data_IF_580203137834
#
_entry.id   IF_580203137834
#
_cell.length_a   1.000
_cell.length_b   1.000
_cell.length_c   1.000
_cell.angle_alpha   90.00
_cell.angle_beta   90.00
_cell.angle_gamma   90.00
#
_symmetry.space_group_name_H-M   'P 1'
#
loop_
_entity.id
_entity.type
_entity.pdbx_description
1 polymer ?
#
# COMPACT_ATOMS: atom_id res chain seq x y z
N UNK A 1 59.76 10.81 51.03
CA UNK A 1 58.15 10.43 50.69
C UNK A 1 57.75 11.35 48.98
N UNK A 2 58.62 11.03 48.25
CA UNK A 2 58.08 11.58 46.80
C UNK A 2 58.10 10.45 45.73
N UNK A 3 58.60 9.58 46.17
CA UNK A 3 58.98 8.02 45.14
C UNK A 3 57.79 7.15 45.43
N UNK A 4 57.39 6.56 46.08
CA UNK A 4 56.55 5.70 46.24
C UNK A 4 54.63 5.87 45.52
N UNK A 5 54.64 7.32 45.64
CA UNK A 5 52.56 7.88 45.05
C UNK A 5 53.17 7.71 43.79
N UNK A 6 54.35 7.63 43.32
CA UNK A 6 54.32 7.91 41.44
C UNK A 6 54.50 5.98 40.90
N UNK A 7 55.24 5.53 41.67
CA UNK A 7 54.75 3.84 41.29
C UNK A 7 53.51 3.33 41.62
N UNK A 8 52.71 3.44 42.61
CA UNK A 8 51.31 3.06 42.55
C UNK A 8 50.23 3.56 41.54
N UNK A 9 50.25 4.42 41.12
CA UNK A 9 49.34 5.40 39.72
C UNK A 9 49.99 4.65 38.47
N UNK A 10 51.46 4.30 38.25
CA UNK A 10 51.90 3.59 36.94
C UNK A 10 51.06 2.39 37.31
N UNK A 11 51.67 1.55 38.23
CA UNK A 11 50.71 -0.29 38.26
C UNK A 11 49.34 -0.23 38.04
N UNK A 12 48.65 0.89 38.52
CA UNK A 12 47.48 1.30 38.67
C UNK A 12 46.55 1.07 37.03
N UNK A 13 47.30 2.21 36.38
CA UNK A 13 46.80 2.51 35.02
C UNK A 13 47.66 1.31 34.10
N UNK A 14 48.46 0.72 34.45
CA UNK A 14 48.88 -0.49 33.44
C UNK A 14 48.21 -1.89 33.81
N UNK A 15 47.48 -2.32 34.94
CA UNK A 15 46.42 -3.00 34.86
C UNK A 15 44.99 -3.02 34.47
N UNK A 16 44.99 -1.22 33.92
CA UNK A 16 43.51 -1.56 33.63
C UNK A 16 43.58 -1.53 32.26
N UNK A 17 44.94 -1.59 31.47
CA UNK A 17 44.91 -1.35 29.90
C UNK A 17 45.03 -3.17 30.01
N UNK A 18 45.46 -3.55 30.94
CA UNK A 18 45.57 -5.23 30.56
C UNK A 18 44.11 -5.63 30.38
N UNK A 19 43.22 -4.95 31.40
CA UNK A 19 41.78 -5.88 31.60
C UNK A 19 41.11 -4.91 30.61
N UNK A 20 41.02 -3.98 30.13
CA UNK A 20 40.52 -3.41 28.72
C UNK A 20 40.95 -4.85 27.60
N UNK A 21 41.99 -4.67 27.33
CA UNK A 21 42.74 -5.78 26.49
C UNK A 21 42.37 -7.31 27.02
N UNK A 22 42.30 -7.86 28.06
CA UNK A 22 41.89 -9.09 27.81
C UNK A 22 40.24 -9.05 27.54
N UNK A 23 39.77 -7.69 27.99
CA UNK A 23 37.82 -7.66 27.26
C UNK A 23 37.90 -7.94 25.98
N UNK A 24 38.62 -6.98 25.07
CA UNK A 24 38.61 -6.63 23.86
C UNK A 24 38.58 -8.12 23.00
N UNK A 25 40.06 -8.87 23.32
CA UNK A 25 40.38 -10.28 23.21
C UNK A 25 39.32 -11.02 23.26
N UNK A 26 39.02 -11.51 24.52
CA UNK A 26 37.26 -11.96 24.82
C UNK A 26 36.53 -11.24 23.61
N UNK A 27 36.12 -10.74 23.73
CA UNK A 27 34.74 -10.13 22.86
C UNK A 27 35.35 -10.39 20.78
N UNK A 28 36.57 -10.31 20.57
CA UNK A 28 37.21 -11.07 19.41
C UNK A 28 36.85 -12.52 19.17
N UNK A 29 36.99 -13.41 20.73
CA UNK A 29 37.17 -14.80 19.98
C UNK A 29 36.09 -15.46 20.14
N UNK A 30 34.39 -14.64 20.30
CA UNK A 30 33.15 -15.70 19.95
C UNK A 30 32.89 -15.47 18.52
N UNK A 31 32.51 -16.75 18.09
CA UNK A 31 31.95 -16.70 16.68
C UNK A 31 31.11 -15.90 16.20
N UNK A 32 30.93 -15.08 15.48
CA UNK A 32 30.09 -14.63 14.28
C UNK A 32 28.54 -15.18 14.17
N UNK A 33 28.27 -16.14 14.43
CA UNK A 33 27.35 -16.80 14.30
C UNK A 33 25.97 -17.24 15.06
N UNK A 34 26.55 -16.40 16.75
CA UNK A 34 25.21 -16.44 17.40
C UNK A 34 24.72 -15.22 18.29
N UNK A 35 25.02 -14.30 17.25
CA UNK A 35 24.75 -12.68 17.33
C UNK A 35 23.54 -12.30 16.69
N UNK A 36 23.37 -13.19 16.17
CA UNK A 36 21.61 -13.51 14.99
C UNK A 36 20.19 -13.72 16.07
N UNK A 37 20.65 -14.78 17.45
CA UNK A 37 19.27 -15.11 17.01
C UNK A 37 19.19 -14.22 18.97
N UNK A 38 19.31 -13.02 19.58
CA UNK A 38 19.15 -12.68 20.49
C UNK A 38 17.25 -11.68 19.69
N UNK A 39 16.50 -12.75 19.84
CA UNK A 39 15.05 -12.22 19.54
C UNK A 39 14.73 -11.56 20.62
N UNK A 40 15.04 -9.96 21.08
CA UNK A 40 14.42 -9.66 22.49
C UNK A 40 12.91 -9.41 22.14
N UNK A 41 11.81 -10.41 22.71
CA UNK A 41 10.72 -10.85 22.45
C UNK A 41 10.65 -9.69 23.98
N UNK A 42 10.33 -8.01 23.70
CA UNK A 42 10.11 -7.29 24.20
C UNK A 42 8.54 -7.07 23.93
N UNK A 43 8.03 -8.29 23.91
CA UNK A 43 6.50 -7.78 24.25
C UNK A 43 6.14 -7.41 24.91
N UNK A 44 5.71 -6.20 25.87
CA UNK A 44 5.51 -5.63 26.56
C UNK A 44 3.43 -6.68 26.43
N UNK A 45 3.27 -7.28 26.98
CA UNK A 45 1.47 -7.79 26.81
C UNK A 45 0.86 -7.16 27.34
N UNK A 46 0.54 -6.11 26.78
CA UNK A 46 -0.71 -4.64 27.61
C UNK A 46 -2.02 -6.19 27.64
N UNK A 47 -2.04 -6.38 28.47
CA UNK A 47 -3.28 -7.44 29.13
C UNK A 47 -4.94 -6.57 28.66
N UNK A 48 -5.42 -6.83 27.96
CA UNK A 48 -6.87 -6.67 27.57
C UNK A 48 -8.26 -6.81 26.77
N UNK A 49 -7.24 -6.72 25.26
CA UNK A 49 -8.07 -6.51 24.12
C UNK A 49 -6.95 -6.64 22.71
N UNK A 50 -7.13 -7.75 22.20
CA UNK A 50 -6.37 -8.12 21.08
C UNK A 50 -6.06 -6.63 20.53
N UNK A 51 -5.19 -6.45 19.81
CA UNK A 51 -4.81 -5.20 18.89
C UNK A 51 -5.59 -5.80 17.67
N UNK A 52 -5.84 -5.09 16.81
CA UNK A 52 -6.06 -5.20 15.22
C UNK A 52 -4.41 -5.32 14.52
N UNK A 53 -4.65 -6.34 13.93
CA UNK A 53 -3.38 -6.59 13.14
C UNK A 53 -3.05 -6.40 11.57
N UNK A 54 -2.07 -5.48 11.07
CA UNK A 54 -2.19 -5.32 9.44
C UNK A 54 -1.13 -5.70 9.01
N UNK A 55 -1.04 -6.72 8.26
CA UNK A 55 0.24 -7.42 7.68
C UNK A 55 0.27 -6.96 6.23
N UNK A 56 1.39 -6.52 6.35
CA UNK A 56 2.22 -5.64 5.00
C UNK A 56 2.78 -6.71 4.13
N UNK A 57 1.99 -7.08 3.28
CA UNK A 57 3.23 -8.39 2.46
C UNK A 57 3.93 -7.47 1.10
N UNK A 58 5.27 -7.13 1.30
CA UNK A 58 6.39 -6.45 0.67
C UNK A 58 6.74 -5.26 1.29
N UNK A 59 8.15 -5.41 2.04
CA UNK A 59 9.29 -4.68 3.11
C UNK A 59 9.52 -3.50 1.99
N UNK A 60 8.89 -2.82 0.88
CA UNK A 60 9.48 -2.12 0.56
C UNK A 60 9.52 -0.40 0.12
N UNK A 61 9.56 0.47 -0.63
CA UNK A 61 9.22 2.11 -0.07
C UNK A 61 8.13 2.00 0.02
N UNK A 62 6.85 1.60 -0.76
CA UNK A 62 5.30 1.67 -0.13
C UNK A 62 5.32 0.99 0.58
N UNK A 63 5.33 -0.02 1.27
CA UNK A 63 5.76 -0.82 2.79
C UNK A 63 5.76 -0.14 3.88
N UNK A 64 6.76 0.47 3.78
CA UNK A 64 7.45 0.91 4.99
C UNK A 64 6.70 2.20 5.16
N UNK A 65 6.14 2.95 4.27
CA UNK A 65 5.42 4.04 4.02
C UNK A 65 4.44 3.84 4.68
N UNK A 66 3.66 2.66 4.68
CA UNK A 66 1.91 1.76 4.94
C UNK A 66 2.67 1.77 6.45
N UNK A 67 3.44 0.96 6.44
CA UNK A 67 3.60 0.96 8.36
C UNK A 67 3.94 2.10 9.05
N UNK A 68 4.55 2.98 8.64
CA UNK A 68 4.22 4.37 9.61
C UNK A 68 3.19 5.10 9.40
N UNK A 69 2.58 4.96 8.00
CA UNK A 69 1.26 5.78 8.76
C UNK A 69 0.07 4.72 9.28
N UNK A 70 -0.13 3.95 9.30
CA UNK A 70 -0.30 2.80 10.21
C UNK A 70 -0.16 2.92 11.60
N UNK A 71 0.70 3.31 12.06
CA UNK A 71 1.18 3.52 13.18
C UNK A 71 0.91 4.98 13.83
N UNK A 72 1.36 6.00 12.79
CA UNK A 72 0.62 7.13 13.38
C UNK A 72 -0.65 7.52 13.61
N UNK A 73 -1.14 6.81 12.73
CA UNK A 73 -3.04 6.40 12.62
C UNK A 73 -3.65 5.61 13.44
N UNK A 74 -2.81 5.22 14.81
CA UNK A 74 -2.79 3.84 15.52
C UNK A 74 -3.98 2.91 14.97
N UNK A 75 -3.76 2.35 13.83
CA UNK A 75 -4.96 1.52 13.49
C UNK A 75 -4.62 -0.03 13.86
N UNK A 76 -3.47 -0.30 14.61
CA UNK A 76 -3.25 -1.76 15.10
C UNK A 76 -1.63 -1.89 15.04
N UNK A 77 -1.45 -3.36 15.59
CA UNK A 77 -0.35 -3.91 15.10
C UNK A 77 0.63 -3.89 13.78
N UNK A 78 1.48 -4.12 13.69
CA UNK A 78 2.46 -3.83 12.14
C UNK A 78 3.05 -5.45 11.80
N UNK A 79 2.83 -6.04 11.25
CA UNK A 79 3.72 -7.30 10.62
C UNK A 79 4.36 -6.59 9.16
N UNK A 80 5.41 -6.59 9.31
CA UNK A 80 6.26 -6.10 7.54
C UNK A 80 6.57 -7.64 7.42
N UNK A 81 6.14 -7.94 5.94
CA UNK A 81 6.51 -9.17 5.29
C UNK A 81 7.30 -8.70 3.99
N UNK A 82 8.80 -9.72 3.98
CA UNK A 82 9.30 -9.89 2.67
C UNK A 82 9.82 -10.68 2.46
N UNK A 83 10.30 -11.11 1.32
CA UNK A 83 11.57 -12.82 1.14
C UNK A 83 12.82 -12.45 1.42
N UNK A 84 13.19 -11.26 1.61
CA UNK A 84 14.61 -10.30 1.90
C UNK A 84 14.99 -10.47 3.04
N UNK A 85 15.28 -11.47 3.64
CA UNK A 85 15.81 -11.48 5.33
C UNK A 85 16.34 -10.25 5.66
N UNK A 86 16.29 -9.83 6.74
CA UNK A 86 16.68 -8.49 7.35
C UNK A 86 16.15 -7.26 7.02
N UNK A 87 15.10 -7.20 5.71
CA UNK A 87 14.61 -5.49 5.39
C UNK A 87 13.78 -5.63 6.04
N UNK A 88 12.54 -6.36 6.08
CA UNK A 88 11.35 -6.35 6.99
C UNK A 88 11.77 -5.70 8.55
N UNK A 89 12.45 -6.96 9.12
CA UNK A 89 12.85 -6.45 10.70
C UNK A 89 13.24 -5.19 10.63
N UNK A 90 14.72 -4.71 9.77
CA UNK A 90 15.07 -3.45 10.13
C UNK A 90 14.59 -2.44 9.62
N UNK A 91 13.56 -2.39 9.09
CA UNK A 91 12.77 -1.20 9.02
C UNK A 91 11.08 -1.52 10.06
N UNK A 92 11.05 -2.84 10.56
CA UNK A 92 10.25 -3.01 11.83
C UNK A 92 10.97 -2.52 13.12
N UNK A 93 11.87 -2.51 13.41
CA UNK A 93 12.85 -2.58 14.46
C UNK A 93 12.96 -0.32 14.00
N UNK A 94 13.21 -0.16 13.21
CA UNK A 94 13.17 1.94 12.80
C UNK A 94 12.30 2.41 13.12
N UNK A 95 11.20 1.77 12.70
CA UNK A 95 9.47 2.25 12.98
C UNK A 95 9.23 2.01 14.55
N UNK A 96 9.62 1.02 15.05
CA UNK A 96 9.09 1.13 16.68
C UNK A 96 10.34 2.23 17.33
N UNK A 97 11.42 2.34 17.39
CA UNK A 97 12.29 3.66 17.76
C UNK A 97 11.35 4.82 17.35
N UNK A 98 10.76 4.99 16.10
CA UNK A 98 10.01 6.00 15.46
C UNK A 98 9.19 6.72 16.94
N UNK A 99 8.24 5.78 17.24
CA UNK A 99 7.39 5.74 17.89
C UNK A 99 7.54 6.41 19.48
N UNK A 100 8.72 6.59 19.84
CA UNK A 100 8.67 7.49 21.34
C UNK A 100 8.41 8.76 21.18
N UNK A 101 9.09 9.07 19.88
CA UNK A 101 9.12 10.13 18.97
C UNK A 101 7.47 10.91 18.74
N UNK A 102 6.92 10.02 18.06
CA UNK A 102 5.73 10.33 17.49
C UNK A 102 4.44 10.21 18.00
N UNK A 103 4.77 9.67 19.47
CA UNK A 103 3.53 9.52 20.53
C UNK A 103 2.80 8.29 19.99
N UNK A 104 2.93 7.02 19.29
CA UNK A 104 2.41 6.07 19.11
C UNK A 104 2.29 4.86 19.67
N UNK A 105 1.52 3.92 19.98
CA UNK A 105 1.87 2.40 20.48
C UNK A 105 1.71 1.43 19.94
N UNK A 106 1.72 1.35 18.34
CA UNK A 106 1.80 0.12 17.79
C UNK A 106 3.11 -0.54 18.12
N UNK A 107 2.45 -1.89 18.27
CA UNK A 107 3.93 -3.04 17.68
C UNK A 107 4.22 -3.15 16.39
N UNK A 108 5.38 -3.60 16.19
CA UNK A 108 6.01 -3.60 14.69
C UNK A 108 6.68 -5.03 14.45
N UNK A 109 6.67 -5.92 13.91
CA UNK A 109 7.38 -7.10 13.66
C UNK A 109 8.28 -7.04 12.30
N UNK A 110 9.00 -7.69 11.89
CA UNK A 110 9.01 -7.94 10.42
C UNK A 110 9.75 -9.71 10.25
N UNK A 111 9.20 -9.88 9.09
CA UNK A 111 9.10 -11.47 9.08
C UNK A 111 9.51 -11.78 7.30
N UNK A 112 9.91 -12.75 7.44
CA UNK A 112 10.50 -13.56 5.88
C UNK A 112 9.33 -15.12 5.80
N UNK A 113 8.38 -15.22 7.08
CA UNK A 113 7.71 -16.66 7.26
C UNK A 113 6.44 -16.43 6.66
N UNK A 114 5.74 -16.63 6.17
CA UNK A 114 3.92 -16.13 6.17
C UNK A 114 3.12 -16.30 7.53
N UNK A 115 3.64 -17.23 8.56
CA UNK A 115 3.13 -17.83 9.56
C UNK A 115 2.93 -16.59 10.21
N UNK A 116 3.71 -15.17 9.89
CA UNK A 116 3.93 -14.25 10.86
C UNK A 116 2.30 -13.38 10.42
N UNK A 117 1.96 -13.71 9.62
CA UNK A 117 0.64 -12.93 9.20
C UNK A 117 -0.20 -13.54 9.79
N UNK A 118 -0.67 -14.64 10.49
CA UNK A 118 -1.76 -15.16 10.90
C UNK A 118 -2.48 -14.72 11.70
N UNK A 119 -3.76 -14.86 11.13
CA UNK A 119 -4.91 -13.84 11.85
C UNK A 119 -5.03 -12.46 11.83
N UNK A 120 -4.14 -11.99 10.99
CA UNK A 120 -4.60 -10.47 10.24
C UNK A 120 -5.62 -10.21 10.22
N UNK A 121 -6.56 -9.16 10.61
CA UNK A 121 -7.06 -8.43 10.27
C UNK A 121 -7.45 -7.85 9.02
N UNK A 122 -6.30 -7.05 8.61
CA UNK A 122 -6.07 -6.51 6.97
C UNK A 122 -4.55 -7.07 6.43
N UNK A 123 -4.50 -7.32 5.39
CA UNK A 123 -3.72 -7.74 4.61
C UNK A 123 -3.10 -6.57 3.34
N UNK A 124 -2.28 -5.94 3.13
CA UNK A 124 -2.17 -4.88 2.00
C UNK A 124 -0.86 -5.47 1.12
N UNK A 125 -1.46 -5.67 -0.16
CA UNK A 125 0.06 -6.64 -0.98
C UNK A 125 0.35 -5.74 -1.57
N UNK A 126 1.77 -5.39 -1.50
CA UNK A 126 2.55 -4.38 -2.70
C UNK A 126 3.53 -5.21 -2.87
N UNK A 127 3.72 -6.93 -2.65
CA UNK A 127 4.70 -7.71 -3.19
C UNK A 127 4.46 -7.32 -4.72
N UNK A 128 5.47 -6.96 -5.10
CA UNK A 128 5.53 -7.45 -6.89
C UNK A 128 6.65 -6.70 -7.44
N UNK A 129 7.30 -6.98 -9.15
CA UNK A 129 8.49 -6.32 -9.51
C UNK A 129 8.07 -5.18 -10.14
N UNK A 130 8.86 -4.03 -10.03
CA UNK A 130 8.35 -2.92 -10.72
C UNK A 130 8.35 -3.02 -12.06
N UNK A 131 7.76 -2.57 -13.28
CA UNK A 131 8.72 -2.85 -14.41
C UNK A 131 9.87 -1.80 -15.19
N UNK A 132 11.08 -3.35 -15.57
CA UNK A 132 12.43 -2.21 -15.69
C UNK A 132 12.53 -2.42 -17.26
N UNK A 133 13.68 -1.28 -17.83
CA UNK A 133 13.67 -1.39 -18.93
C UNK A 133 13.86 -2.42 -19.43
N UNK A 134 13.50 -2.22 -20.79
CA UNK A 134 13.68 -4.10 -21.86
C UNK A 134 12.61 -4.57 -20.76
N UNK A 135 11.89 -4.47 -20.34
CA UNK A 135 10.84 -5.50 -19.52
C UNK A 135 9.56 -5.22 -20.52
N UNK A 136 8.90 -5.88 -21.41
CA UNK A 136 7.77 -6.10 -22.35
C UNK A 136 6.60 -6.00 -21.24
N UNK A 137 5.30 -5.36 -21.16
CA UNK A 137 4.26 -5.78 -20.75
C UNK A 137 3.56 -7.26 -19.90
N UNK A 138 3.73 -7.90 -20.86
CA UNK A 138 3.90 -9.85 -20.55
C UNK A 138 4.61 -10.53 -19.66
N UNK A 139 6.29 -9.45 -20.05
CA UNK A 139 7.08 -10.52 -18.94
C UNK A 139 6.93 -9.86 -17.30
N UNK A 140 6.33 -8.32 -17.70
CA UNK A 140 5.65 -8.03 -16.07
C UNK A 140 4.53 -8.69 -15.73
N UNK A 141 4.14 -9.05 -16.62
CA UNK A 141 2.77 -9.83 -16.07
C UNK A 141 2.41 -11.22 -15.38
N UNK A 142 3.68 -12.12 -16.39
CA UNK A 142 3.99 -12.81 -16.12
C UNK A 142 4.70 -13.43 -14.93
N UNK A 143 5.58 -12.35 -14.50
CA UNK A 143 6.30 -12.54 -12.94
C UNK A 143 5.44 -11.83 -11.74
N UNK A 144 4.89 -10.95 -12.06
CA UNK A 144 3.84 -10.88 -11.11
C UNK A 144 2.44 -11.62 -10.16
N UNK A 145 2.41 -12.15 -11.66
CA UNK A 145 1.13 -13.61 -11.56
C UNK A 145 1.90 -14.65 -10.77
N UNK A 146 3.31 -15.05 -10.77
CA UNK A 146 3.69 -16.34 -10.05
C UNK A 146 4.13 -15.44 -8.30
N UNK A 147 4.57 -14.14 -8.26
CA UNK A 147 4.84 -13.76 -7.00
C UNK A 147 2.87 -13.72 -6.07
N UNK A 148 2.18 -13.42 -6.89
CA UNK A 148 0.74 -13.26 -6.64
C UNK A 148 0.43 -14.41 -6.19
N UNK A 149 0.44 -15.53 -7.01
CA UNK A 149 -0.18 -17.08 -6.91
C UNK A 149 0.61 -17.63 -5.25
N UNK A 150 2.22 -17.10 -5.04
CA UNK A 150 2.51 -17.63 -3.54
C UNK A 150 2.35 -16.69 -2.76
N UNK A 151 1.86 -15.20 -2.97
CA UNK A 151 1.20 -14.63 -2.15
C UNK A 151 -0.32 -14.79 -1.53
N UNK A 152 -1.36 -15.36 -2.36
CA UNK A 152 -2.58 -15.88 -1.95
C UNK A 152 -1.99 -17.32 -1.61
N UNK A 153 -1.96 -17.96 -2.07
CA UNK A 153 -1.42 -19.12 -1.00
C UNK A 153 -1.02 -18.84 0.32
N UNK A 154 -0.56 -18.19 0.60
CA UNK A 154 -0.44 -17.53 2.42
C UNK A 154 -1.01 -17.14 2.60
N UNK A 155 -1.51 -15.99 2.39
CA UNK A 155 -3.32 -15.77 3.00
C UNK A 155 -4.26 -16.26 3.34
N UNK A 156 -4.07 -17.19 2.37
CA UNK A 156 -5.10 -18.35 2.73
C UNK A 156 -4.80 -19.76 3.42
N UNK A 157 -3.64 -19.42 3.65
CA UNK A 157 -3.20 -20.49 4.72
C UNK A 157 -3.36 -19.77 6.06
N UNK A 158 -3.17 -18.94 6.26
CA UNK A 158 -2.71 -17.67 7.42
C UNK A 158 -3.48 -16.85 7.92
N UNK A 159 -4.42 -16.27 6.96
CA UNK A 159 -5.06 -14.95 6.94
C UNK A 159 -6.59 -14.96 5.96
N UNK A 160 -6.99 -16.33 6.02
CA UNK A 160 -8.05 -16.59 5.16
C UNK A 160 -9.13 -15.41 5.51
N UNK A 161 -9.23 -14.65 6.71
CA UNK A 161 -11.04 -13.70 7.17
C UNK A 161 -9.99 -12.28 7.08
N UNK A 162 -8.65 -11.98 6.31
CA UNK A 162 -8.54 -10.95 6.26
C UNK A 162 -9.43 -9.66 5.04
N UNK A 163 -9.36 -8.35 5.94
CA UNK A 163 -9.74 -8.01 4.50
C UNK A 163 -8.52 -7.50 3.58
N UNK A 164 -8.60 -7.99 2.49
CA UNK A 164 -7.31 -7.33 1.39
C UNK A 164 -7.25 -6.21 0.59
N UNK A 165 -6.00 -5.32 0.66
CA UNK A 165 -6.34 -4.53 -0.25
C UNK A 165 -4.78 -4.76 -0.99
N UNK A 166 -5.08 -5.30 -2.71
CA UNK A 166 -3.97 -5.27 -3.43
C UNK A 166 -3.22 -3.84 -4.16
N UNK A 167 -1.97 -3.41 -4.01
CA UNK A 167 -1.50 -2.63 -4.78
C UNK A 167 -0.64 -2.74 -5.58
N UNK A 168 -0.35 -4.06 -6.28
CA UNK A 168 0.55 -4.52 -6.76
C UNK A 168 -0.02 -4.58 -8.57
N UNK A 169 0.62 -4.09 -9.29
CA UNK A 169 0.61 -3.56 -10.73
C UNK A 169 1.08 -4.93 -11.94
N UNK A 170 0.27 -5.52 -12.81
CA UNK A 170 -0.79 -4.13 -13.33
C UNK A 170 -2.24 -4.26 -12.29
N UNK A 171 -2.94 -3.77 -11.87
CA UNK A 171 -3.81 -3.62 -10.59
C UNK A 171 -5.17 -4.70 -10.71
N UNK A 172 -5.57 -4.05 -11.83
CA UNK A 172 -7.12 -4.34 -11.85
C UNK A 172 -6.78 -6.13 -12.14
N UNK A 173 -5.49 -6.51 -13.19
CA UNK A 173 -5.53 -8.08 -13.16
C UNK A 173 -4.88 -8.41 -12.04
N UNK A 174 -3.91 -8.06 -11.45
CA UNK A 174 -3.51 -8.70 -9.76
C UNK A 174 -3.75 -8.65 -8.64
N UNK A 175 -5.05 -7.82 -8.49
CA UNK A 175 -6.47 -7.70 -7.70
C UNK A 175 -7.85 -9.35 -8.03
N UNK A 176 -7.86 -9.18 -9.40
CA UNK A 176 -8.31 -10.98 -9.45
C UNK A 176 -7.97 -11.94 -9.45
N UNK A 177 -6.15 -11.98 -9.88
CA UNK A 177 -5.26 -12.81 -9.50
C UNK A 177 -4.93 -13.27 -8.26
N UNK A 178 -5.24 -12.46 -7.18
CA UNK A 178 -4.91 -12.34 -5.40
C UNK A 178 -5.82 -13.26 -5.13
N UNK A 179 -7.14 -12.43 -5.49
CA UNK A 179 -8.32 -13.14 -5.18
C UNK A 179 -8.72 -14.58 -5.40
N UNK A 180 -8.23 -14.64 -6.52
CA UNK A 180 -8.63 -16.42 -7.50
C UNK A 180 -7.48 -17.44 -6.32
N UNK A 181 -6.15 -17.10 -6.20
CA UNK A 181 -5.20 -17.55 -5.37
C UNK A 181 -5.47 -17.71 -4.19
N UNK A 182 -6.31 -16.45 -2.88
CA UNK A 182 -5.99 -16.74 -1.50
C UNK A 182 -7.93 -17.38 -1.53
N UNK A 183 -8.49 -17.25 -2.57
CA UNK A 183 -10.21 -18.17 -2.16
C UNK A 183 -10.94 -17.20 -1.16
N UNK A 184 -10.70 -16.22 -0.97
CA UNK A 184 -11.30 -15.19 -0.51
C UNK A 184 -12.77 -14.95 -0.61
N UNK A 185 -13.47 -14.36 0.19
CA UNK A 185 -15.36 -13.95 -0.67
C UNK A 185 -14.94 -12.95 -1.33
N UNK A 186 -15.46 -12.35 -2.28
CA UNK A 186 -15.10 -11.03 -3.07
C UNK A 186 -14.84 -9.66 -2.52
N UNK A 187 -16.10 -9.97 -1.82
CA UNK A 187 -16.19 -8.62 -0.82
C UNK A 187 -14.74 -8.31 -0.12
N UNK A 188 -14.23 -9.15 0.41
CA UNK A 188 -13.27 -9.43 1.07
C UNK A 188 -11.93 -8.60 0.72
N UNK A 189 -11.79 -8.51 -0.88
CA UNK A 189 -10.48 -7.95 -1.47
C UNK A 189 -10.80 -7.01 -2.66
N UNK A 190 -9.81 -5.82 -2.35
CA UNK A 190 -9.71 -4.76 -3.11
C UNK A 190 -8.69 -4.43 -3.71
N UNK A 191 -8.97 -3.73 -4.97
CA UNK A 191 -7.70 -3.09 -5.36
C UNK A 191 -7.60 -1.85 -5.41
N UNK A 192 -6.57 -1.42 -5.11
CA UNK A 192 -6.15 0.22 -4.01
C UNK A 192 -5.89 1.03 -5.79
N UNK A 193 -6.70 1.92 -6.40
CA UNK A 193 -6.84 2.39 -7.89
C UNK A 193 -7.43 3.91 -7.51
N UNK A 194 -8.28 4.02 -7.78
CA UNK A 194 -9.50 5.01 -8.07
C UNK A 194 -9.23 5.68 -6.67
N UNK A 195 -9.01 5.34 -5.47
CA UNK A 195 -8.45 6.64 -4.61
C UNK A 195 -7.34 7.29 -4.68
N UNK A 196 -5.94 6.87 -5.00
CA UNK A 196 -4.70 7.29 -5.55
C UNK A 196 -5.42 8.40 -7.00
N UNK A 197 -6.38 7.77 -7.89
CA UNK A 197 -6.56 8.34 -8.86
C UNK A 197 -7.25 9.62 -8.81
N UNK A 198 -8.26 9.62 -8.29
CA UNK A 198 -8.88 10.90 -7.57
C UNK A 198 -8.32 11.71 -6.59
N UNK A 199 -6.92 11.43 -5.85
CA UNK A 199 -6.52 12.37 -5.15
C UNK A 199 -5.36 13.01 -6.16
N UNK A 200 -4.92 12.84 -7.36
CA UNK A 200 -4.14 13.16 -8.39
C UNK A 200 -5.16 14.22 -8.65
N UNK A 201 -6.21 13.79 -9.28
CA UNK A 201 -7.33 14.62 -9.95
C UNK A 201 -7.57 16.13 -8.89
N UNK A 202 -8.25 15.49 -7.90
CA UNK A 202 -8.43 16.81 -6.92
C UNK A 202 -7.42 17.18 -6.65
N UNK A 203 -6.08 17.09 -6.60
CA UNK A 203 -5.01 17.99 -6.27
C UNK A 203 -4.95 19.17 -7.61
N UNK A 204 -4.67 18.72 -8.41
CA UNK A 204 -4.71 19.36 -9.61
C UNK A 204 -6.07 20.14 -10.34
N UNK A 205 -7.02 19.93 -9.60
CA UNK A 205 -8.36 20.73 -9.55
C UNK A 205 -8.07 22.13 -8.36
N UNK A 206 -7.28 21.08 -7.74
CA UNK A 206 -7.12 22.64 -6.24
C UNK A 206 -6.20 23.22 -6.68
N UNK A 207 -5.53 23.17 -7.45
CA UNK A 207 -4.33 24.06 -8.16
C UNK A 207 -4.75 25.08 -8.92
N UNK A 208 -5.66 24.41 -9.93
CA UNK A 208 -6.14 24.98 -10.87
C UNK A 208 -6.84 26.68 -10.59
N UNK A 209 -7.90 26.22 -9.13
CA UNK A 209 -8.91 27.37 -8.37
C UNK A 209 -8.04 27.66 -7.46
N UNK A 210 -6.70 27.33 -7.14
CA UNK A 210 -5.80 28.17 -5.97
C UNK A 210 -7.09 27.74 -4.81
N UNK A 211 -7.15 26.78 -4.35
CA UNK A 211 -8.02 26.41 -3.21
C UNK A 211 -7.60 25.49 -2.51
N UNK A 212 -7.84 24.83 -1.11
CA UNK A 212 -7.68 24.01 -0.49
C UNK A 212 -8.20 22.44 -1.15
N UNK A 213 -7.61 21.40 -1.01
CA UNK A 213 -7.63 20.50 -1.66
C UNK A 213 -9.21 19.72 -0.82
N UNK A 214 -8.96 20.00 0.54
CA UNK A 214 -10.16 19.51 1.16
C UNK A 214 -11.54 20.09 0.76
N UNK A 215 -11.52 21.49 0.13
CA UNK A 215 -12.75 21.82 -0.62
C UNK A 215 -12.94 21.51 -1.95
N UNK A 216 -12.34 20.17 -2.55
CA UNK A 216 -12.44 19.48 -4.19
C UNK A 216 -13.04 17.85 -3.69
N UNK A 217 -14.42 17.72 -4.32
CA UNK A 217 -14.46 16.28 -4.36
C UNK A 217 -14.59 16.48 -5.82
N UNK A 218 -13.79 14.79 -5.89
CA UNK A 218 -13.78 14.31 -7.11
C UNK A 218 -13.59 12.89 -7.13
N UNK A 219 -14.04 11.90 -8.18
CA UNK A 219 -13.31 10.85 -8.15
C UNK A 219 -13.57 10.24 -9.89
N UNK A 220 -12.53 9.23 -9.65
CA UNK A 220 -12.21 8.55 -10.95
C UNK A 220 -12.47 7.07 -10.86
N UNK A 221 -13.26 6.67 -12.37
CA UNK A 221 -13.43 5.46 -12.32
C UNK A 221 -13.01 4.45 -13.42
N UNK A 222 -13.33 3.40 -13.35
CA UNK A 222 -12.78 2.49 -14.35
C UNK A 222 -11.53 1.63 -13.98
N UNK A 223 -10.49 1.01 -14.99
CA UNK A 223 -9.49 0.52 -14.57
C UNK A 223 -8.12 1.60 -14.15
N UNK A 224 -7.20 0.87 -13.46
CA UNK A 224 -6.07 1.42 -13.04
C UNK A 224 -5.33 1.77 -14.13
N UNK A 225 -5.06 3.10 -15.08
CA UNK A 225 -4.14 3.20 -16.04
C UNK A 225 -4.97 4.37 -17.04
N UNK A 226 -3.91 4.18 -18.28
CA UNK A 226 -4.17 5.00 -19.14
C UNK A 226 -5.94 5.34 -19.46
N UNK A 227 -6.47 4.17 -19.27
CA UNK A 227 -7.95 3.93 -20.01
C UNK A 227 -9.32 4.59 -18.66
N UNK A 228 -8.13 5.01 -17.23
CA UNK A 228 -9.22 5.70 -16.58
C UNK A 228 -10.15 6.73 -16.77
N UNK A 229 -11.21 6.67 -16.15
CA UNK A 229 -12.33 7.60 -16.37
C UNK A 229 -12.64 8.73 -15.12
N UNK A 230 -11.65 9.90 -14.97
CA UNK A 230 -11.78 10.82 -14.22
C UNK A 230 -13.29 11.44 -14.67
N UNK A 231 -14.31 11.51 -13.72
CA UNK A 231 -15.67 11.79 -13.77
C UNK A 231 -15.64 13.04 -13.60
N UNK A 232 -15.32 14.51 -14.65
CA UNK A 232 -16.12 15.44 -14.34
C UNK A 232 -17.18 16.13 -13.79
N UNK A 233 -18.46 15.52 -14.13
CA UNK A 233 -19.81 15.81 -14.07
C UNK A 233 -20.28 15.78 -12.76
N UNK A 234 -19.59 14.64 -11.68
CA UNK A 234 -19.57 14.55 -10.48
C UNK A 234 -18.54 15.01 -9.49
N UNK A 235 -17.96 16.31 -9.81
CA UNK A 235 -16.84 16.52 -9.37
C UNK A 235 -16.95 18.49 -8.85
N UNK A 236 -16.57 18.74 -7.78
CA UNK A 236 -17.03 19.98 -7.14
C UNK A 236 -15.87 20.85 -6.91
N UNK A 237 -15.86 21.62 -6.84
CA UNK A 237 -15.33 22.64 -5.76
C UNK A 237 -16.12 23.60 -4.44
N UNK A 238 -16.19 23.26 -3.22
CA UNK A 238 -16.87 23.69 -2.05
C UNK A 238 -18.30 23.63 -2.32
N UNK A 239 -18.75 22.43 -3.13
CA UNK A 239 -20.14 21.75 -3.64
C UNK A 239 -20.82 22.36 -4.70
N UNK A 240 -19.89 22.72 -5.97
CA UNK A 240 -20.07 23.78 -6.96
C UNK A 240 -19.97 23.10 -8.37
N UNK A 241 -20.38 22.46 -9.30
CA UNK A 241 -19.97 21.54 -10.04
C UNK A 241 -18.94 22.15 -10.75
N UNK A 242 -18.28 21.34 -11.94
CA UNK A 242 -17.29 22.36 -11.99
C UNK A 242 -17.83 23.05 -13.83
N UNK A 243 -18.98 22.63 -13.94
CA UNK A 243 -20.02 22.90 -15.36
C UNK A 243 -20.20 24.21 -15.01
N UNK A 244 -20.88 24.83 -13.61
CA UNK A 244 -21.07 25.57 -12.71
C UNK A 244 -19.96 27.06 -13.13
N UNK A 245 -18.60 26.35 -12.49
CA UNK A 245 -17.29 27.03 -12.17
C UNK A 245 -17.03 27.59 -13.37
N UNK A 246 -17.33 26.83 -14.54
CA UNK A 246 -16.84 26.98 -16.24
C UNK A 246 -17.83 28.52 -16.21
N UNK A 247 -18.91 28.44 -16.39
CA UNK A 247 -19.86 29.33 -16.83
C UNK A 247 -19.66 30.12 -16.11
N UNK A 248 -19.16 30.57 -14.52
CA UNK A 248 -18.76 31.49 -13.86
C UNK A 248 -17.97 32.42 -13.97
N UNK A 249 -16.82 31.35 -15.66
CA UNK A 249 -15.59 32.52 -15.90
C UNK A 249 -14.20 32.05 -14.99
N UNK A 250 -14.48 30.29 -13.93
CA UNK A 250 -13.25 30.60 -12.95
C UNK A 250 -12.40 29.48 -14.11
N UNK A 251 -12.80 28.56 -14.63
CA UNK A 251 -11.67 28.27 -15.83
C UNK A 251 -12.64 27.76 -16.80
N UNK A 252 -11.85 27.39 -17.61
CA UNK A 252 -12.46 26.83 -18.90
C UNK A 252 -11.90 25.20 -19.45
N UNK A 253 -13.08 25.00 -20.67
CA UNK A 253 -13.18 23.43 -20.62
C UNK A 253 -11.95 23.09 -20.61
N UNK A 254 -11.16 23.58 -21.90
CA UNK A 254 -9.66 22.92 -22.37
C UNK A 254 -8.76 22.68 -21.04
N UNK A 255 -9.15 23.75 -19.88
CA UNK A 255 -7.93 23.50 -18.70
C UNK A 255 -8.47 22.38 -18.34
N UNK A 256 -9.88 22.12 -17.79
CA UNK A 256 -10.08 21.02 -17.50
C UNK A 256 -9.72 19.73 -18.23
N UNK A 257 -9.91 19.71 -19.29
CA UNK A 257 -9.65 18.67 -20.28
C UNK A 257 -7.93 18.29 -19.72
N UNK A 258 -6.76 19.38 -20.10
CA UNK A 258 -5.87 19.17 -19.65
C UNK A 258 -5.28 18.55 -18.45
N UNK A 259 -6.22 18.96 -17.35
CA UNK A 259 -6.24 18.71 -16.07
C UNK A 259 -6.36 17.25 -16.33
N UNK A 260 -7.46 16.21 -16.69
CA UNK A 260 -8.21 15.20 -17.00
C UNK A 260 -6.89 14.38 -17.43
N UNK A 261 -6.13 14.47 -18.34
CA UNK A 261 -5.30 14.25 -19.51
C UNK A 261 -3.49 13.82 -18.40
N UNK A 262 -3.59 15.21 -17.82
CA UNK A 262 -2.58 14.83 -16.56
C UNK A 262 -2.40 13.70 -15.38
N UNK A 263 -4.15 13.84 -15.28
CA UNK A 263 -4.40 12.99 -13.80
C UNK A 263 -4.25 11.38 -14.80
N UNK A 264 -4.63 11.14 -15.99
CA UNK A 264 -4.11 9.92 -16.25
C UNK A 264 -2.66 9.43 -17.01
N UNK A 265 -2.20 10.40 -16.93
CA UNK A 265 -0.40 10.52 -16.94
C UNK A 265 0.22 10.72 -15.53
N UNK A 266 0.06 10.40 -14.69
CA UNK A 266 0.00 11.33 -13.12
C UNK A 266 1.23 10.60 -12.55
N UNK A 267 1.07 9.20 -12.87
CA UNK A 267 2.06 7.65 -12.25
C UNK A 267 3.36 8.09 -13.60
N UNK A 268 2.95 8.24 -14.67
CA UNK A 268 4.09 8.02 -15.53
C UNK A 268 5.08 9.32 -15.26
N UNK A 269 4.15 10.34 -15.05
CA UNK A 269 5.00 11.93 -14.53
C UNK A 269 5.83 11.59 -13.94
N UNK A 270 5.58 11.49 -12.25
CA UNK A 270 6.40 10.79 -11.12
C UNK A 270 7.89 9.93 -11.47
N UNK A 271 7.54 8.69 -12.15
CA UNK A 271 8.17 7.67 -12.50
C UNK A 271 9.24 8.95 -13.51
N UNK A 272 9.00 9.48 -14.36
CA UNK A 272 9.89 10.58 -15.33
C UNK A 272 10.94 11.18 -14.28
N UNK A 273 10.58 11.82 -13.71
CA UNK A 273 11.14 12.75 -12.86
C UNK A 273 12.19 12.29 -11.31
N UNK A 274 11.51 11.15 -11.10
CA UNK A 274 12.27 9.90 -9.93
C UNK A 274 13.30 9.32 -10.24
N UNK A 275 12.73 9.34 -12.19
CA UNK A 275 14.46 7.95 -12.68
C UNK A 275 14.51 6.54 -12.27
N UNK A 276 14.15 6.51 -10.75
CA UNK A 276 14.43 5.20 -10.64
C UNK A 276 13.04 4.72 -9.45
N UNK A 277 12.40 3.74 -9.72
CA UNK A 277 11.54 3.68 -8.44
C UNK A 277 9.85 4.03 -9.24
N UNK A 278 8.70 3.99 -8.43
CA UNK A 278 7.45 4.87 -8.41
C UNK A 278 7.10 5.94 -7.17
N UNK A 279 5.97 6.58 -7.15
CA UNK A 279 5.00 6.83 -6.35
C UNK A 279 4.95 5.72 -5.34
N UNK A 280 5.30 6.46 -3.99
CA UNK A 280 4.93 5.43 -2.85
C UNK A 280 4.54 6.26 -1.50
N UNK A 281 4.48 7.30 -1.55
CA UNK A 281 3.78 8.19 -0.40
C UNK A 281 2.45 8.03 -0.95
N UNK A 282 1.75 8.64 -1.60
CA UNK A 282 0.27 8.59 -2.10
C UNK A 282 -0.47 7.31 -2.27
N UNK A 283 0.10 6.12 -3.03
CA UNK A 283 -0.29 4.95 -3.01
C UNK A 283 -0.57 4.26 -1.87
N UNK A 284 0.17 4.50 -0.43
CA UNK A 284 0.16 4.48 0.87
C UNK A 284 -0.79 5.09 1.64
N UNK A 285 -0.51 5.99 1.42
CA UNK A 285 -1.89 7.15 1.96
C UNK A 285 -3.32 6.92 1.53
N UNK A 286 -3.51 6.26 0.36
CA UNK A 286 -4.80 6.05 -0.20
C UNK A 286 -5.56 4.55 0.26
N UNK A 287 -3.96 3.74 0.12
CA UNK A 287 -4.52 2.40 0.89
C UNK A 287 -5.02 2.22 2.50
N UNK A 288 -3.50 2.95 3.29
CA UNK A 288 -4.24 3.21 4.54
C UNK A 288 -5.70 3.97 5.06
N UNK A 289 -6.16 4.70 3.92
CA UNK A 289 -7.39 5.31 4.10
C UNK A 289 -8.58 4.38 4.04
N UNK A 290 -8.24 3.44 3.17
CA UNK A 290 -8.79 2.33 2.31
C UNK A 290 -9.14 1.16 3.79
N UNK A 291 -7.92 0.83 4.57
CA UNK A 291 -7.78 0.01 5.88
C UNK A 291 -8.65 0.62 6.92
N UNK A 292 -8.50 1.70 6.96
CA UNK A 292 -8.70 2.53 8.18
C UNK A 292 -10.38 2.59 8.04
N UNK A 293 -11.23 2.70 6.95
CA UNK A 293 -12.48 2.85 6.44
C UNK A 293 -12.81 1.47 6.75
N UNK A 294 -12.25 0.17 6.74
CA UNK A 294 -12.87 -0.97 7.27
C UNK A 294 -12.76 -1.34 8.65
N UNK A 295 -11.15 -1.42 9.15
CA UNK A 295 -11.13 -1.35 10.34
C UNK A 295 -11.86 -0.50 11.85
N UNK A 296 -12.16 0.41 11.17
CA UNK A 296 -12.90 1.68 12.18
C UNK A 296 -14.67 1.34 11.90
N UNK A 297 -14.80 0.44 11.07
CA UNK A 297 -16.09 0.65 10.38
C UNK A 297 -16.75 2.14 9.91
N UNK A 298 -16.09 2.96 9.16
CA UNK A 298 -16.42 4.37 8.81
C UNK A 298 -17.36 4.39 7.40
N UNK A 299 -17.33 3.26 6.82
CA UNK A 299 -18.55 3.30 6.06
C UNK A 299 -17.92 4.01 4.88
N UNK A 300 -16.93 4.37 4.58
CA UNK A 300 -16.07 5.68 3.46
C UNK A 300 -16.61 4.74 1.86
N UNK A 301 -17.62 6.27 1.34
CA UNK A 301 -17.30 5.75 -0.62
C UNK A 301 -15.81 5.83 -0.64
N UNK A 302 -15.51 5.13 -1.50
CA UNK A 302 -14.23 4.69 -1.72
C UNK A 302 -13.95 4.66 -3.41
N UNK A 303 -13.85 5.04 -4.70
CA UNK A 303 -13.38 4.84 -5.75
C UNK A 303 -11.99 3.69 -5.07
N UNK A 304 -12.47 2.34 -5.59
CA UNK A 304 -11.53 1.17 -5.99
C UNK A 304 -11.77 -0.02 -7.29
N UNK A 305 -11.26 -0.97 -6.94
CA UNK A 305 -11.00 -1.67 -8.10
C UNK A 305 -12.38 -2.75 -7.04
N UNK A 306 -13.86 -2.90 -6.97
CA UNK A 306 -14.27 -3.79 -6.74
C UNK A 306 -14.82 -5.09 -7.43
N UNK A 307 -15.22 -6.06 -6.84
CA UNK A 307 -16.01 -6.66 -7.48
C UNK A 307 -17.43 -6.62 -7.84
N UNK A 308 -17.89 -6.38 -9.44
CA UNK A 308 -19.26 -6.36 -9.83
C UNK A 308 -19.82 -7.57 -10.57
N UNK A 309 -21.41 -7.22 -10.04
CA UNK A 309 -21.92 -8.74 -10.38
C UNK A 309 -23.28 -8.25 -11.22
N UNK A 310 -23.07 -6.77 -11.78
CA UNK A 310 -24.01 -6.35 -12.78
C UNK A 310 -24.29 -5.25 -13.03
N UNK A 311 -23.60 -4.55 -11.60
CA UNK A 311 -23.84 -2.92 -11.20
C UNK A 311 -22.80 -2.24 -12.72
N UNK A 312 -22.88 -1.12 -13.66
CA UNK A 312 -22.75 -0.83 -14.54
C UNK A 312 -22.75 -1.72 -15.45
N UNK A 313 -23.55 -2.43 -15.23
CA UNK A 313 -23.86 -3.37 -16.57
C UNK A 313 -22.75 -4.69 -16.59
N UNK A 314 -22.00 -4.04 -15.72
CA UNK A 314 -20.83 -5.52 -15.78
C UNK A 314 -20.61 -6.51 -14.55
N UNK A 315 -20.59 -7.90 -15.46
CA UNK A 315 -20.69 -9.38 -14.35
C UNK A 315 -18.83 -9.33 -14.53
N UNK A 316 -18.73 -10.29 -13.17
CA UNK A 316 -17.30 -11.14 -13.08
C UNK A 316 -16.12 -10.38 -13.46
N UNK A 317 -16.03 -9.17 -12.62
CA UNK A 317 -14.68 -8.40 -12.88
C UNK A 317 -14.69 -7.27 -11.66
N UNK A 318 -13.05 -7.49 -11.31
CA UNK A 318 -13.35 -6.30 -10.56
C UNK A 318 -12.53 -4.91 -11.84
N UNK A 319 -13.47 -3.80 -11.57
CA UNK A 319 -13.49 -2.22 -12.21
C UNK A 319 -13.73 -1.25 -10.84
N UNK A 320 -12.98 -0.14 -11.53
CA UNK A 320 -12.73 1.02 -10.06
C UNK A 320 -14.30 1.49 -10.60
N UNK A 321 -14.77 1.54 -9.45
CA UNK A 321 -16.20 2.20 -8.78
C UNK A 321 -15.69 2.29 -7.38
N UNK A 322 -17.00 3.65 -7.36
CA UNK A 322 -17.27 4.20 -5.73
C UNK A 322 -18.43 2.65 -5.00
N UNK A 323 -17.41 2.27 -4.05
CA UNK A 323 -17.72 1.02 -3.09
C UNK A 323 -17.83 2.15 -1.54
N UNK A 324 -18.98 1.11 -0.77
CA UNK A 324 -18.69 1.62 0.65
C UNK A 324 -17.76 0.75 1.25
N UNK A 325 -16.88 0.86 1.73
CA UNK A 325 -15.97 0.20 2.75
C UNK A 325 -16.40 0.52 3.87
N UNK A 326 -17.02 -0.95 4.96
CA UNK A 326 -16.82 -0.84 6.28
C UNK A 326 -16.49 -2.21 6.53
N UNK A 327 -16.73 -2.67 7.87
CA UNK A 327 -16.48 -3.41 8.48
C UNK A 327 -16.63 -5.06 8.11
N UNK A 328 -17.93 -5.06 7.07
CA UNK A 328 -17.85 -6.74 6.28
C UNK A 328 -16.75 -6.04 5.14
N UNK A 329 -16.17 -5.33 4.98
CA UNK A 329 -15.47 -4.84 3.53
C UNK A 329 -16.13 -3.93 2.70
N UNK A 330 -16.42 -4.87 1.19
CA UNK A 330 -17.08 -3.81 0.53
C UNK A 330 -18.65 -4.26 0.52
N UNK A 331 -19.51 -3.48 0.93
CA UNK A 331 -21.17 -3.39 1.58
C UNK A 331 -21.48 -3.23 0.51
N UNK A 332 -21.35 -2.12 -0.70
CA UNK A 332 -22.06 -1.39 -1.44
C UNK A 332 -21.76 -0.65 -2.47
N UNK A 333 -22.12 -1.34 -3.66
CA UNK A 333 -21.30 -0.41 -4.73
C UNK A 333 -22.28 0.85 -4.89
N UNK A 334 -21.50 1.83 -5.42
CA UNK A 334 -22.59 3.13 -5.94
C UNK A 334 -22.50 3.29 -7.28
N UNK A 335 -23.56 3.26 -8.05
CA UNK A 335 -24.05 2.88 -9.13
C UNK A 335 -24.49 4.55 -9.37
N UNK A 336 -23.43 5.01 -10.14
CA UNK A 336 -23.41 6.66 -10.63
C UNK A 336 -24.33 6.66 -11.71
N UNK A 337 -25.07 7.76 -12.60
CA UNK A 337 -25.43 7.47 -13.88
C UNK A 337 -24.20 8.00 -14.57
N UNK A 338 -23.62 7.25 -15.48
CA UNK A 338 -23.10 7.99 -16.65
C UNK A 338 -23.21 8.74 -17.90
N UNK A 339 -23.12 9.39 -18.42
CA UNK A 339 -23.05 9.90 -19.74
C UNK A 339 -22.99 9.25 -20.35
N UNK A 340 -23.66 9.34 -22.16
CA UNK A 340 -22.75 8.65 -23.15
C UNK A 340 -21.78 8.61 -23.57
N UNK A 341 -20.63 9.66 -23.47
CA UNK A 341 -19.54 9.71 -23.50
C UNK A 341 -18.84 9.27 -22.04
N UNK A 342 -19.25 9.55 -21.09
CA UNK A 342 -18.73 8.92 -19.95
C UNK A 342 -19.01 6.75 -20.28
N UNK A 343 -20.19 6.48 -20.34
CA UNK A 343 -20.42 5.39 -20.68
C UNK A 343 -19.42 4.38 -21.22
N UNK A 344 -19.14 5.32 -22.32
CA UNK A 344 -18.18 5.17 -23.52
C UNK A 344 -16.83 4.79 -23.41
N UNK A 345 -16.08 5.73 -22.46
CA UNK A 345 -14.90 5.35 -21.94
C UNK A 345 -14.92 4.40 -20.47
N UNK A 346 -16.15 4.05 -20.34
CA UNK A 346 -16.20 3.31 -19.11
C UNK A 346 -16.02 1.85 -19.64
N UNK A 347 -16.22 1.49 -20.71
CA UNK A 347 -16.81 0.43 -21.21
C UNK A 347 -15.50 -0.11 -22.22
N UNK A 348 -14.86 0.85 -22.69
CA UNK A 348 -13.51 0.81 -22.94
C UNK A 348 -12.37 0.52 -21.85
N UNK A 349 -12.77 1.37 -20.79
CA UNK A 349 -11.66 0.58 -19.54
C UNK A 349 -12.07 -1.02 -19.14
N UNK A 350 -13.33 -1.46 -19.34
CA UNK A 350 -13.64 -2.23 -19.23
C UNK A 350 -13.57 -3.38 -19.84
N UNK A 351 -13.39 -3.11 -21.22
CA UNK A 351 -12.81 -3.98 -21.99
C UNK A 351 -11.21 -4.17 -22.19
N UNK A 352 -10.35 -2.91 -21.65
CA UNK A 352 -8.65 -3.22 -21.14
C UNK A 352 -8.39 -4.01 -20.29
N UNK A 353 -9.43 -3.81 -19.17
CA UNK A 353 -9.40 -4.96 -17.88
C UNK A 353 -9.30 -6.62 -18.80
N UNK A 354 -10.76 -6.62 -18.78
CA UNK A 354 -11.07 -8.19 -19.58
C UNK A 354 -9.62 -8.09 -20.34
N UNK A 355 -9.68 -7.75 -21.43
CA UNK A 355 -8.49 -8.43 -22.20
C UNK A 355 -7.08 -8.46 -21.63
N UNK A 356 -6.67 -7.99 -20.64
CA UNK A 356 -5.61 -8.05 -19.65
C UNK A 356 -5.80 -9.63 -18.90
N UNK A 357 -7.14 -10.19 -18.46
CA UNK A 357 -7.03 -11.27 -17.28
C UNK A 357 -7.11 -12.17 -18.07
N UNK A 358 -7.63 -12.30 -20.02
CA UNK A 358 -7.99 -13.06 -20.69
C UNK A 358 -6.05 -13.41 -21.55
N UNK A 359 -4.95 -12.33 -21.09
CA UNK A 359 -3.55 -12.81 -21.53
C UNK A 359 -3.23 -13.19 -20.01
N UNK A 360 -3.76 -13.12 -18.78
CA UNK A 360 -3.05 -13.41 -17.86
C UNK A 360 -3.26 -15.18 -17.73
N UNK A 361 -4.58 -15.67 -18.05
CA UNK A 361 -4.90 -16.92 -18.09
C UNK A 361 -3.96 -18.04 -19.08
N UNK A 362 -3.92 -16.91 -19.92
CA UNK A 362 -3.07 -17.73 -20.71
C UNK A 362 -1.31 -17.75 -20.47
N UNK A 363 -0.93 -16.65 -19.81
CA UNK A 363 0.30 -17.17 -19.44
C UNK A 363 0.59 -17.54 -18.04
N UNK A 364 -0.40 -17.94 -17.22
CA UNK A 364 -0.20 -19.01 -16.08
C UNK A 364 -1.68 -19.79 -15.70
N UNK A 365 -1.83 -21.25 -16.12
CA UNK A 365 -2.89 -22.04 -16.38
C UNK A 365 -2.89 -22.55 -14.86
N UNK A 366 -2.72 -21.71 -13.47
CA UNK A 366 -3.45 -21.70 -12.49
C UNK A 366 -4.34 -20.77 -12.56
N UNK A 367 -5.03 -20.11 -13.09
CA UNK A 367 -6.13 -19.07 -13.66
C UNK A 367 -6.68 -19.12 -15.03
N UNK A 368 -6.57 -20.80 -15.17
CA UNK A 368 -7.19 -21.02 -16.62
C UNK A 368 -8.67 -21.45 -16.36
#
# INVERSE_FOLDING_TARGET
MLGDKMRARSDGAFNRRRKIQEKAAIASSLPLKSAVAVQVDIAIKRSGMSRTKIALIGAGHIGGTLAHLAGLRELGDIVLFDIMDGVPQGKALDLAQASPIDGFDADYSGASDYAAISNADVVIVTAGVPRQPGMSRDDLLTVNLGVISKVGAGIKQYAPGAFIICITNPLDVMVWALQQAAGVPKNRIVGMAGVLDSARFRYFLASEFNVSVEDVSAFVLGGHGDDMVPSVRYSTVAGVPLADLIGMGWTTQDRIDAIVDRTRKGGGEIVGLLKTGSAYYAPATAAITMAESYLKNKRRILPCAAWLQGEYGVKDLYVGVPAVIGANGVEKIMEIQLDPAERLMFEKSVSSVRGLIDVAKQLNSAFA
#
